data_IF_473770929852
#
_entry.id   IF_473770929852
#
_cell.length_a   1.000
_cell.length_b   1.000
_cell.length_c   1.000
_cell.angle_alpha   90.00
_cell.angle_beta   90.00
_cell.angle_gamma   90.00
#
_symmetry.space_group_name_H-M   'P 1'
#
loop_
_entity.id
_entity.type
_entity.pdbx_description
1 polymer ?
#
# COMPACT_ATOMS: atom_id res chain seq x y z
N UNK A 1 -5.64 5.11 -4.58
CA UNK A 1 -4.76 5.61 -6.07
C UNK A 1 -4.32 6.99 -5.72
N UNK A 2 -4.85 8.34 -5.59
CA UNK A 2 -4.20 9.27 -5.25
C UNK A 2 -2.63 9.52 -5.15
N UNK A 3 -2.68 9.21 -3.59
CA UNK A 3 -1.14 8.81 -3.16
C UNK A 3 -0.15 8.61 -3.82
N UNK A 4 -0.48 7.27 -4.57
CA UNK A 4 0.36 6.82 -5.76
C UNK A 4 0.61 7.98 -6.98
N UNK A 5 -0.98 8.64 -7.34
CA UNK A 5 -0.40 9.19 -8.59
C UNK A 5 0.29 10.63 -7.95
N UNK A 6 -0.26 11.02 -7.04
CA UNK A 6 0.90 12.27 -6.19
C UNK A 6 2.40 11.95 -6.19
N UNK A 7 2.71 10.89 -5.45
CA UNK A 7 4.13 10.00 -5.02
C UNK A 7 4.53 10.60 -6.86
N UNK A 8 4.46 9.90 -7.65
CA UNK A 8 4.38 9.41 -9.00
C UNK A 8 5.20 10.45 -9.91
N UNK A 9 4.18 11.15 -9.91
CA UNK A 9 3.85 12.77 -10.79
C UNK A 9 4.79 13.53 -9.97
N UNK A 10 4.89 13.79 -8.90
CA UNK A 10 6.04 14.92 -7.67
C UNK A 10 7.03 14.55 -8.42
N UNK A 11 7.79 12.96 -8.29
CA UNK A 11 9.23 12.18 -8.31
C UNK A 11 9.40 12.58 -9.75
N UNK A 12 8.81 12.58 -10.63
CA UNK A 12 8.94 12.96 -12.22
C UNK A 12 9.35 14.35 -12.41
N UNK A 13 8.55 15.67 -12.03
CA UNK A 13 8.86 16.35 -12.28
C UNK A 13 10.00 17.17 -11.25
N UNK A 14 10.43 16.48 -9.92
CA UNK A 14 11.45 16.74 -9.01
C UNK A 14 12.89 16.24 -10.05
N UNK A 15 12.75 15.35 -10.58
CA UNK A 15 13.90 14.88 -11.49
C UNK A 15 13.99 15.32 -12.64
N UNK A 16 12.71 15.98 -13.23
CA UNK A 16 12.53 17.25 -14.40
C UNK A 16 13.76 18.09 -14.10
N UNK A 17 13.19 18.81 -13.37
CA UNK A 17 13.89 19.95 -12.42
C UNK A 17 15.53 19.67 -12.11
N UNK A 18 15.82 18.41 -11.72
CA UNK A 18 17.00 18.28 -11.12
C UNK A 18 18.34 18.01 -12.59
N UNK A 19 17.56 17.44 -13.76
CA UNK A 19 18.01 17.29 -15.00
C UNK A 19 18.19 18.41 -15.58
N UNK A 20 17.17 19.40 -15.47
CA UNK A 20 16.87 21.25 -16.19
C UNK A 20 16.83 22.01 -14.96
N UNK A 21 17.63 22.18 -13.99
CA UNK A 21 17.46 23.34 -13.11
C UNK A 21 17.15 24.55 -13.29
N UNK A 22 15.46 25.02 -14.09
CA UNK A 22 15.33 26.09 -14.37
C UNK A 22 14.43 26.85 -13.72
N UNK A 23 13.92 28.14 -13.16
CA UNK A 23 13.05 28.70 -12.16
C UNK A 23 11.59 27.75 -13.04
N UNK A 24 11.21 28.27 -14.68
CA UNK A 24 10.33 27.15 -14.44
C UNK A 24 9.99 25.93 -13.94
N UNK A 25 10.72 25.03 -14.52
CA UNK A 25 10.42 24.14 -13.68
C UNK A 25 10.85 23.57 -11.80
N UNK A 26 11.55 24.09 -11.72
CA UNK A 26 11.65 24.37 -9.43
C UNK A 26 10.17 25.18 -9.33
N UNK A 27 9.10 25.60 -10.31
CA UNK A 27 8.22 25.96 -9.60
C UNK A 27 7.02 25.39 -10.02
N UNK A 28 6.96 24.37 -11.54
CA UNK A 28 6.27 23.45 -11.50
C UNK A 28 6.09 22.30 -10.64
N UNK A 29 7.33 21.90 -10.68
CA UNK A 29 7.61 20.54 -9.57
C UNK A 29 7.03 21.28 -7.90
N UNK A 30 7.35 21.64 -7.64
CA UNK A 30 6.54 22.59 -6.49
C UNK A 30 5.43 22.79 -6.15
N UNK A 31 4.78 23.59 -7.42
CA UNK A 31 2.94 23.53 -7.30
C UNK A 31 2.62 21.64 -7.56
N UNK A 32 3.27 20.61 -8.00
CA UNK A 32 3.03 19.20 -8.15
C UNK A 32 2.95 19.02 -6.70
N UNK A 33 4.24 19.49 -6.25
CA UNK A 33 4.50 18.28 -4.72
C UNK A 33 3.71 18.82 -4.14
N UNK A 34 3.19 20.34 -3.91
CA UNK A 34 2.08 20.76 -2.84
C UNK A 34 0.73 20.05 -2.93
N UNK A 35 0.45 20.11 -4.75
CA UNK A 35 -1.30 19.14 -4.69
C UNK A 35 -0.89 17.82 -3.94
N UNK A 36 0.59 16.93 -4.68
CA UNK A 36 1.00 15.23 -4.03
C UNK A 36 1.01 15.71 -2.22
N UNK A 37 1.44 16.22 -1.59
CA UNK A 37 1.16 16.71 -0.09
C UNK A 37 0.24 16.34 0.69
N UNK A 38 -1.28 17.09 -0.48
CA UNK A 38 -2.86 17.40 -0.05
C UNK A 38 -3.59 16.13 -0.15
N UNK A 39 -3.02 14.92 -1.10
CA UNK A 39 -3.55 13.72 -1.24
C UNK A 39 -3.40 12.80 -0.38
N UNK A 40 -2.19 12.47 0.33
CA UNK A 40 -2.85 11.45 1.96
C UNK A 40 -1.23 12.11 2.55
N UNK A 41 -1.35 11.82 4.12
CA UNK A 41 -0.08 12.08 5.33
C UNK A 41 0.97 11.73 4.53
N UNK A 42 0.65 10.60 4.01
CA UNK A 42 2.26 9.49 3.56
C UNK A 42 3.27 9.57 2.75
N UNK A 43 2.41 11.07 1.83
CA UNK A 43 3.17 11.61 0.80
C UNK A 43 4.02 12.29 1.28
N UNK A 44 4.03 12.77 2.51
CA UNK A 44 4.75 13.71 3.41
C UNK A 44 6.37 12.95 3.22
N UNK A 45 6.44 12.01 3.17
CA UNK A 45 8.07 11.31 2.82
C UNK A 45 8.74 11.54 1.73
N UNK A 46 7.66 12.14 0.73
CA UNK A 46 8.64 12.73 -0.32
C UNK A 46 9.35 13.91 0.45
N UNK A 47 9.64 14.52 1.52
CA UNK A 47 10.68 15.54 1.61
C UNK A 47 11.51 15.42 1.95
N UNK A 48 11.73 14.17 3.11
CA UNK A 48 13.11 13.70 3.63
C UNK A 48 13.74 12.70 1.97
N UNK A 49 12.93 12.32 1.25
CA UNK A 49 13.44 11.53 -0.13
C UNK A 49 13.95 12.48 -1.06
N UNK A 50 13.81 13.60 -1.50
CA UNK A 50 13.59 14.67 -2.33
C UNK A 50 15.29 15.85 -1.63
N UNK A 51 15.21 15.70 -0.84
CA UNK A 51 16.49 15.93 0.46
C UNK A 51 17.39 15.46 0.00
N UNK A 52 17.18 13.74 0.68
CA UNK A 52 18.09 12.65 -0.23
C UNK A 52 18.79 12.81 -1.73
N UNK A 53 17.94 12.51 -2.80
CA UNK A 53 18.29 12.10 -3.54
C UNK A 53 18.44 14.00 -4.25
N UNK A 54 18.13 14.99 -3.73
CA UNK A 54 19.26 16.36 -4.02
C UNK A 54 20.31 15.98 -3.51
N UNK A 55 21.06 15.80 -2.18
CA UNK A 55 22.26 15.48 -1.92
C UNK A 55 23.40 15.11 -2.48
N UNK A 56 22.54 13.62 -2.78
CA UNK A 56 23.20 12.68 -3.95
C UNK A 56 23.55 13.50 -5.16
N UNK A 57 22.59 14.18 -5.95
CA UNK A 57 23.03 14.77 -7.14
C UNK A 57 23.88 16.41 -7.02
N UNK A 58 24.07 16.79 -6.09
CA UNK A 58 24.99 17.43 -5.79
C UNK A 58 26.11 17.20 -5.88
N UNK A 59 25.83 16.06 -4.92
CA UNK A 59 27.53 15.30 -4.42
C UNK A 59 28.25 14.61 -6.21
N UNK A 60 27.16 14.33 -7.30
CA UNK A 60 27.24 13.82 -8.61
C UNK A 60 28.09 14.92 -9.15
N UNK A 61 27.12 15.86 -9.12
CA UNK A 61 27.40 17.48 -9.64
C UNK A 61 28.57 18.17 -9.33
N UNK A 62 29.10 18.00 -8.27
CA UNK A 62 30.09 18.51 -7.66
C UNK A 62 31.44 17.55 -7.85
N UNK A 63 30.94 16.34 -8.26
CA UNK A 63 32.61 15.66 -8.52
C UNK A 63 32.91 16.14 -9.77
N UNK A 64 31.34 15.96 -10.81
CA UNK A 64 31.72 16.37 -12.53
C UNK A 64 32.30 18.14 -12.31
N UNK A 65 32.12 18.67 -11.95
CA UNK A 65 32.48 20.02 -12.00
C UNK A 65 33.98 20.56 -11.27
N UNK A 66 33.74 19.15 -10.50
CA UNK A 66 35.63 19.64 -9.82
C UNK A 66 36.55 18.77 -10.72
N UNK A 67 36.22 18.23 -11.16
CA UNK A 67 37.26 17.60 -12.89
C UNK A 67 37.16 18.57 -13.37
N UNK A 68 36.60 19.92 -14.10
CA UNK A 68 36.59 20.32 -15.14
C UNK A 68 37.34 22.04 -14.41
N UNK A 69 36.93 22.12 -13.29
CA UNK A 69 36.83 23.77 -12.70
C UNK A 69 38.35 24.24 -12.23
N UNK A 70 38.95 25.20 -12.32
CA UNK A 70 39.87 25.89 -11.51
C UNK A 70 39.98 26.54 -10.38
N UNK A 71 38.23 26.77 -9.73
CA UNK A 71 37.86 27.56 -8.09
C UNK A 71 36.92 26.75 -7.55
N UNK A 72 37.31 25.92 -6.97
CA UNK A 72 36.45 24.88 -6.00
C UNK A 72 35.66 25.56 -5.76
N UNK A 73 35.75 26.59 -4.69
CA UNK A 73 34.62 27.41 -3.56
C UNK A 73 33.56 27.93 -4.76
N UNK A 74 33.98 28.44 -5.41
CA UNK A 74 32.39 29.06 -6.24
C UNK A 74 31.38 27.87 -6.91
N UNK A 75 32.15 26.62 -7.48
CA UNK A 75 31.83 25.69 -7.73
C UNK A 75 30.94 24.65 -6.71
N UNK A 76 31.33 24.87 -5.67
CA UNK A 76 30.65 24.46 -3.97
C UNK A 76 29.59 25.03 -3.93
N UNK A 77 29.68 26.38 -3.71
CA UNK A 77 28.60 27.34 -3.43
C UNK A 77 27.39 27.27 -4.49
N UNK A 78 28.03 27.19 -5.86
CA UNK A 78 26.88 27.76 -7.06
C UNK A 78 25.84 26.12 -7.14
N UNK A 79 26.62 25.03 -6.80
CA UNK A 79 25.94 23.73 -6.87
C UNK A 79 25.30 23.25 -5.71
N UNK A 80 25.42 24.25 -4.65
CA UNK A 80 24.63 23.95 -3.05
C UNK A 80 23.50 24.52 -3.33
N UNK A 81 23.49 25.88 -3.58
CA UNK A 81 22.15 26.71 -4.01
C UNK A 81 21.67 26.08 -5.24
N UNK A 82 21.91 25.72 -5.84
CA UNK A 82 21.53 25.20 -7.04
C UNK A 82 20.35 24.04 -6.92
N UNK A 83 21.05 23.06 -6.21
CA UNK A 83 20.29 21.69 -6.45
C UNK A 83 19.79 21.66 -4.69
N UNK A 84 20.63 21.87 -3.20
CA UNK A 84 20.05 21.86 -2.35
C UNK A 84 19.06 23.12 -1.94
N UNK A 85 19.44 24.14 -1.51
CA UNK A 85 18.65 25.74 -1.89
C UNK A 85 17.67 25.26 -2.57
N UNK A 86 17.51 25.08 -3.80
CA UNK A 86 16.35 24.99 -5.03
C UNK A 86 15.62 23.94 -4.74
N UNK A 87 16.06 22.57 -4.07
CA UNK A 87 15.13 21.59 -3.37
C UNK A 87 14.02 21.97 -2.35
N UNK A 88 14.68 22.82 -1.31
CA UNK A 88 14.07 23.68 -0.06
C UNK A 88 13.43 24.28 -0.68
N UNK A 89 13.52 25.73 -1.59
CA UNK A 89 12.75 26.16 -2.73
C UNK A 89 11.43 25.73 -3.35
N UNK A 90 11.69 24.50 -3.71
CA UNK A 90 10.73 23.90 -4.27
C UNK A 90 9.60 23.42 -3.81
N UNK A 91 10.16 22.90 -2.26
CA UNK A 91 9.07 22.38 -1.27
C UNK A 91 8.57 23.73 -0.62
N UNK A 92 9.26 24.67 -0.54
CA UNK A 92 8.59 26.13 0.32
C UNK A 92 7.42 26.45 -0.82
N UNK A 93 7.89 26.35 -2.00
CA UNK A 93 6.78 26.75 -2.88
C UNK A 93 5.09 25.96 -3.09
N UNK A 94 5.54 24.52 -2.77
CA UNK A 94 4.13 23.82 -2.57
C UNK A 94 3.49 23.95 -1.58
N UNK A 95 4.77 24.03 -0.29
CA UNK A 95 3.68 24.61 0.92
C UNK A 95 2.52 26.20 1.25
N UNK A 96 3.36 27.15 0.67
CA UNK A 96 2.94 27.91 0.16
C UNK A 96 2.01 28.31 -0.51
N UNK A 97 2.38 27.98 -1.83
CA UNK A 97 1.30 28.37 -2.85
C UNK A 97 0.24 27.38 -2.78
N UNK A 98 0.11 26.19 -2.38
CA UNK A 98 -0.67 25.08 -2.95
C UNK A 98 -1.52 24.27 -1.34
N UNK A 99 -0.72 23.95 -0.71
CA UNK A 99 -1.35 23.79 1.26
C UNK A 99 -1.57 24.49 2.11
N UNK A 100 -0.88 25.88 2.05
CA UNK A 100 -1.35 26.72 2.76
C UNK A 100 -2.83 27.40 2.59
N UNK A 101 -3.15 27.83 1.15
CA UNK A 101 -4.29 28.10 0.79
C UNK A 101 -5.47 27.22 1.18
N UNK A 102 -5.39 25.91 0.79
CA UNK A 102 -6.30 25.06 0.99
C UNK A 102 -6.30 24.64 2.59
N UNK A 103 -5.55 24.72 3.04
CA UNK A 103 -5.64 24.95 4.87
C UNK A 103 -6.24 25.81 5.40
N UNK A 104 -5.99 27.60 5.05
CA UNK A 104 -6.35 28.43 5.27
C UNK A 104 -7.76 28.60 5.00
N UNK A 105 -7.90 28.02 3.89
CA UNK A 105 -9.95 27.81 3.64
C UNK A 105 -10.51 27.11 4.89
N UNK A 106 -10.22 25.83 5.28
CA UNK A 106 -10.40 24.91 6.13
C UNK A 106 -10.57 25.53 7.42
N UNK A 107 -9.61 26.03 7.93
CA UNK A 107 -9.72 26.77 9.35
C UNK A 107 -10.36 28.25 9.29
N UNK A 108 -10.40 28.85 8.19
CA UNK A 108 -11.03 30.13 8.03
C UNK A 108 -12.04 30.44 9.19
N UNK A 109 -13.58 29.45 9.50
CA UNK A 109 -14.12 29.95 10.80
C UNK A 109 -13.87 28.83 11.70
N UNK A 110 -12.66 28.35 12.39
CA UNK A 110 -12.18 27.91 12.85
C UNK A 110 -11.79 29.00 13.93
N UNK A 111 -12.13 29.34 15.63
CA UNK A 111 -11.80 29.82 16.57
C UNK A 111 -10.41 29.63 16.58
N UNK A 112 -9.46 31.02 16.89
CA UNK A 112 -7.74 30.30 17.02
C UNK A 112 -7.52 29.25 18.20
N UNK A 113 -8.26 29.84 19.32
CA UNK A 113 -8.20 29.41 21.38
C UNK A 113 -8.78 28.20 21.03
N UNK A 114 -9.48 27.79 19.94
CA UNK A 114 -10.38 26.14 19.78
C UNK A 114 -9.68 25.71 19.15
N UNK A 115 -9.38 25.84 18.15
CA UNK A 115 -7.79 24.87 17.57
C UNK A 115 -6.90 24.45 18.22
N UNK A 116 -6.20 25.64 18.57
CA UNK A 116 -5.14 25.07 20.50
C UNK A 116 -5.43 24.47 21.04
N UNK A 117 -6.95 24.80 21.22
CA UNK A 117 -7.56 23.38 22.20
C UNK A 117 -7.49 22.43 21.90
N UNK A 118 -8.11 21.93 20.87
CA UNK A 118 -8.28 20.68 20.02
C UNK A 118 -6.52 20.31 19.84
N UNK A 119 -5.70 20.89 19.39
CA UNK A 119 -4.81 20.54 19.11
C UNK A 119 -3.54 19.76 20.49
N UNK A 120 -4.04 20.49 21.41
CA UNK A 120 -3.42 19.95 22.59
C UNK A 120 -3.91 18.60 23.54
N UNK A 121 -5.63 18.84 22.85
CA UNK A 121 -6.13 17.70 23.47
C UNK A 121 -5.99 16.28 22.23
N UNK A 122 -5.84 16.79 21.46
CA UNK A 122 -5.71 15.53 20.31
C UNK A 122 -4.28 15.01 20.52
N UNK A 123 -3.28 16.10 20.38
CA UNK A 123 -1.84 15.78 20.85
C UNK A 123 -1.33 15.18 22.28
N UNK A 124 -2.61 15.57 22.81
CA UNK A 124 -2.29 14.71 24.87
C UNK A 124 -1.40 13.26 24.56
N UNK A 125 -1.65 12.42 23.92
CA UNK A 125 -0.85 11.23 23.92
C UNK A 125 0.15 11.23 22.95
N UNK A 126 0.68 12.14 22.46
CA UNK A 126 1.92 12.42 21.39
C UNK A 126 3.25 11.97 21.93
N UNK A 127 3.88 11.41 21.75
CA UNK A 127 5.49 10.83 22.06
C UNK A 127 6.35 12.09 21.81
N UNK A 128 6.37 12.47 20.55
CA UNK A 128 7.57 13.47 20.63
C UNK A 128 6.81 15.11 20.61
N UNK A 129 6.76 15.03 22.09
CA UNK A 129 6.29 16.70 22.85
C UNK A 129 7.13 17.78 21.78
N UNK A 130 8.09 18.06 21.49
CA UNK A 130 8.90 19.37 20.79
C UNK A 130 8.34 19.17 19.34
N UNK A 131 7.72 18.31 18.73
CA UNK A 131 6.84 18.71 17.85
C UNK A 131 5.34 19.06 17.96
N UNK A 132 4.66 18.37 19.02
CA UNK A 132 3.26 18.69 19.52
C UNK A 132 3.26 20.37 20.28
N UNK A 133 4.43 20.75 20.53
CA UNK A 133 4.18 21.98 21.76
C UNK A 133 4.74 23.14 19.80
N UNK A 134 5.33 22.24 19.44
CA UNK A 134 5.29 23.28 17.99
C UNK A 134 4.35 23.90 17.56
N UNK A 135 3.57 22.52 16.69
CA UNK A 135 2.50 22.74 16.11
C UNK A 135 0.94 23.22 16.74
N UNK A 136 0.89 23.32 18.25
CA UNK A 136 0.15 24.21 18.95
C UNK A 136 0.95 25.63 19.33
N UNK A 137 1.63 25.95 18.66
CA UNK A 137 2.39 27.31 18.69
C UNK A 137 1.90 27.62 17.92
N UNK A 138 2.16 27.19 16.55
CA UNK A 138 1.86 27.31 15.13
C UNK A 138 0.31 27.67 15.38
N UNK A 139 -0.75 26.66 16.05
CA UNK A 139 -1.95 26.95 15.75
C UNK A 139 -2.41 28.55 16.26
N UNK A 140 -1.66 29.06 17.35
CA UNK A 140 -1.77 30.40 18.02
C UNK A 140 -1.57 31.59 17.08
N UNK A 141 -0.89 31.14 16.00
CA UNK A 141 -0.14 32.35 15.04
C UNK A 141 -1.23 32.29 13.86
N UNK A 142 -1.77 33.24 14.03
CA UNK A 142 -3.39 33.34 13.20
C UNK A 142 -2.41 33.15 11.29
N UNK A 143 -1.70 33.47 10.82
CA UNK A 143 -0.91 33.24 9.47
C UNK A 143 -0.80 32.10 9.55
N UNK A 144 0.51 31.28 10.60
CA UNK A 144 0.11 29.80 10.34
C UNK A 144 -0.35 28.60 10.90
N UNK A 145 -1.48 29.21 11.60
CA UNK A 145 -2.58 27.60 11.74
C UNK A 145 -2.89 27.49 10.76
N UNK A 146 -3.02 27.33 9.80
CA UNK A 146 -3.13 26.69 8.30
C UNK A 146 -2.11 25.61 8.16
N UNK A 147 -0.80 25.81 8.75
CA UNK A 147 0.07 24.69 8.35
C UNK A 147 0.34 24.23 10.02
N UNK A 148 0.25 24.16 10.81
CA UNK A 148 -0.36 23.70 11.79
C UNK A 148 -1.35 22.98 11.71
N UNK A 149 -2.88 23.10 10.89
CA UNK A 149 -3.75 22.11 11.01
C UNK A 149 -3.37 21.36 10.18
N UNK A 150 -2.62 21.10 9.00
CA UNK A 150 -1.84 20.23 8.61
C UNK A 150 -0.86 19.49 9.12
N UNK A 151 -0.09 20.13 9.96
CA UNK A 151 1.15 19.46 11.01
C UNK A 151 0.52 18.55 11.77
N UNK A 152 -0.76 18.87 12.94
CA UNK A 152 -1.56 18.27 13.06
C UNK A 152 -2.06 17.17 12.49
N UNK A 153 -2.77 17.08 11.45
CA UNK A 153 -2.82 15.70 10.47
C UNK A 153 -1.81 14.98 10.41
N UNK A 154 -0.62 15.32 10.31
CA UNK A 154 0.47 14.42 9.72
C UNK A 154 0.90 13.77 11.94
N UNK A 155 0.84 14.47 12.58
CA UNK A 155 0.65 14.21 13.44
C UNK A 155 0.09 12.75 14.33
N UNK A 156 -1.38 13.36 14.04
CA UNK A 156 -2.21 11.73 14.16
C UNK A 156 -1.91 10.99 13.56
N UNK A 157 -1.35 11.21 12.13
CA UNK A 157 -1.13 9.92 11.02
C UNK A 157 0.09 8.73 12.22
N UNK A 158 1.57 9.80 12.79
CA UNK A 158 2.40 9.23 13.59
C UNK A 158 2.08 8.79 14.56
N UNK A 159 0.93 9.13 15.45
CA UNK A 159 0.46 8.63 16.41
C UNK A 159 -0.76 7.32 16.26
N UNK A 160 -1.03 7.36 15.20
CA UNK A 160 -2.07 6.19 14.45
C UNK A 160 -0.60 5.03 14.44
N UNK A 161 -0.02 5.03 13.83
CA UNK A 161 1.01 4.09 13.13
C UNK A 161 1.86 3.16 14.25
N UNK A 162 1.37 3.84 15.97
CA UNK A 162 2.40 3.81 16.75
C UNK A 162 1.11 3.07 17.73
N UNK A 163 -0.19 2.96 17.33
CA UNK A 163 -1.30 2.51 18.36
C UNK A 163 -1.86 1.25 17.80
N UNK A 164 -1.22 -0.01 16.85
CA UNK A 164 -1.75 -0.65 16.19
C UNK A 164 -3.18 -1.27 16.35
N UNK A 165 -3.86 -2.50 15.73
CA UNK A 165 -5.11 -2.66 15.76
C UNK A 165 -4.93 -4.17 15.86
N UNK A 166 -6.30 -4.50 16.39
CA UNK A 166 -6.33 -6.20 16.44
C UNK A 166 -6.50 -6.80 15.49
N UNK A 167 -5.49 -7.79 14.93
CA UNK A 167 -5.44 -8.14 13.81
C UNK A 167 -5.70 -9.80 13.58
N UNK A 168 -6.18 -10.77 12.77
CA UNK A 168 -5.49 -11.80 12.44
C UNK A 168 -4.77 -11.89 11.32
N UNK A 169 -3.57 -12.80 11.84
CA UNK A 169 -2.44 -13.01 10.68
C UNK A 169 -1.71 -14.30 11.15
N UNK A 170 -1.89 -15.06 10.16
CA UNK A 170 -0.69 -16.39 10.54
C UNK A 170 -1.85 -17.47 11.39
N UNK A 171 -3.15 -17.57 11.31
CA UNK A 171 -3.41 -17.89 12.63
C UNK A 171 -3.56 -17.40 14.25
N UNK A 172 -3.05 -16.14 14.22
CA UNK A 172 -2.31 -15.54 15.23
C UNK A 172 -3.51 -14.32 15.34
N UNK A 173 -4.03 -13.87 16.58
CA UNK A 173 -4.96 -12.68 16.76
C UNK A 173 -3.47 -11.83 17.57
N UNK A 174 -3.61 -10.75 17.01
CA UNK A 174 -2.71 -9.74 18.05
C UNK A 174 -2.80 -8.06 17.71
N UNK A 175 -2.55 -7.07 18.42
CA UNK A 175 -2.53 -5.98 18.24
C UNK A 175 -1.37 -5.36 18.46
N UNK A 176 -0.29 -6.35 18.81
CA UNK A 176 1.14 -6.08 18.63
C UNK A 176 2.05 -5.56 17.47
N UNK A 177 1.90 -5.93 16.21
CA UNK A 177 1.91 -6.17 15.04
C UNK A 177 3.38 -6.76 15.09
N UNK A 178 3.31 -7.32 13.20
CA UNK A 178 4.01 -7.92 13.45
C UNK A 178 4.98 -7.38 11.35
N UNK A 179 6.53 -7.66 11.57
CA UNK A 179 7.30 -7.21 10.89
C UNK A 179 6.84 -8.12 9.83
N UNK A 180 6.92 -9.45 9.52
CA UNK A 180 6.25 -10.37 8.82
C UNK A 180 4.67 -9.75 7.48
N UNK A 181 4.29 -9.13 8.14
CA UNK A 181 2.71 -8.86 7.70
C UNK A 181 3.19 -8.13 6.66
N UNK A 182 3.69 -7.17 6.12
CA UNK A 182 3.52 -6.42 4.98
C UNK A 182 4.34 -7.24 3.76
N UNK A 183 5.50 -8.47 4.31
CA UNK A 183 5.75 -9.04 3.17
C UNK A 183 5.10 -10.25 2.73
N UNK A 184 4.88 -10.92 3.75
CA UNK A 184 4.22 -12.26 3.64
C UNK A 184 2.55 -11.67 2.81
N UNK A 185 1.96 -11.04 3.50
CA UNK A 185 0.91 -10.29 2.86
C UNK A 185 0.83 -9.80 1.37
N UNK A 186 1.70 -9.17 1.21
CA UNK A 186 2.24 -9.04 -0.64
C UNK A 186 2.72 -9.64 -1.37
N UNK A 187 3.39 -11.03 -0.56
CA UNK A 187 3.70 -12.39 -1.64
C UNK A 187 2.58 -13.30 -1.97
N UNK A 188 1.20 -13.26 -1.17
CA UNK A 188 -0.17 -14.01 -1.32
C UNK A 188 -0.90 -12.98 -1.84
N UNK A 189 -0.98 -11.50 -2.06
CA UNK A 189 -1.77 -10.94 -2.48
C UNK A 189 -1.34 -10.24 -3.98
N UNK A 190 -0.42 -10.38 -3.78
CA UNK A 190 0.22 -10.09 -5.56
C UNK A 190 0.39 -11.12 -6.47
N UNK A 191 -0.39 -10.98 -8.00
CA UNK A 191 -0.04 -12.15 -8.68
C UNK A 191 0.92 -12.71 -8.61
N UNK A 192 1.09 -13.62 -9.26
CA UNK A 192 2.15 -14.79 -9.59
C UNK A 192 3.27 -14.68 -10.46
N UNK A 193 2.34 -13.90 -11.50
CA UNK A 193 2.70 -13.50 -13.22
C UNK A 193 3.83 -12.15 -12.57
N UNK A 194 3.13 -10.94 -11.67
CA UNK A 194 4.06 -9.67 -11.10
C UNK A 194 5.44 -10.78 -10.50
N UNK A 195 5.43 -11.69 -9.38
CA UNK A 195 6.10 -11.92 -8.82
C UNK A 195 7.45 -12.56 -9.74
N UNK A 196 6.92 -13.56 -10.73
CA UNK A 196 8.43 -13.87 -11.82
C UNK A 196 8.13 -12.91 -12.56
N UNK A 197 7.22 -12.08 -12.80
CA UNK A 197 8.14 -10.68 -13.58
C UNK A 197 9.39 -9.72 -13.02
N UNK A 198 8.85 -9.53 -11.78
CA UNK A 198 9.66 -8.74 -10.49
C UNK A 198 11.16 -9.53 -10.61
N UNK A 199 10.84 -11.24 -10.27
CA UNK A 199 12.08 -11.69 -10.15
C UNK A 199 13.16 -12.17 -11.61
N UNK A 200 12.84 -11.70 -12.38
CA UNK A 200 13.23 -11.36 -13.90
C UNK A 200 13.77 -10.45 -14.07
N UNK A 201 12.99 -9.24 -13.32
CA UNK A 201 13.89 -8.18 -13.96
C UNK A 201 14.58 -7.50 -12.90
N UNK A 202 14.54 -8.65 -11.40
CA UNK A 202 16.03 -8.35 -10.65
C UNK A 202 17.08 -9.15 -11.32
N UNK A 203 17.02 -10.77 -11.73
CA UNK A 203 17.75 -11.18 -12.49
C UNK A 203 18.74 -10.14 -13.74
N UNK A 204 17.84 -9.52 -14.52
CA UNK A 204 18.43 -8.38 -15.45
C UNK A 204 19.03 -7.26 -14.74
N UNK A 205 18.33 -6.74 -13.80
CA UNK A 205 19.41 -5.62 -13.05
C UNK A 205 20.76 -6.45 -12.03
N UNK A 206 20.68 -7.81 -11.60
CA UNK A 206 22.19 -8.11 -11.15
C UNK A 206 22.92 -8.32 -12.55
N UNK A 207 22.53 -8.81 -13.59
CA UNK A 207 23.05 -9.39 -14.26
C UNK A 207 24.05 -8.19 -15.35
N UNK A 208 23.24 -7.00 -14.92
CA UNK A 208 23.32 -5.18 -16.03
C UNK A 208 24.79 -4.97 -14.83
N UNK A 209 24.27 -4.95 -13.25
CA UNK A 209 25.09 -4.85 -12.54
C UNK A 209 26.69 -5.28 -12.64
N UNK A 210 26.74 -6.38 -12.79
CA UNK A 210 28.17 -7.13 -13.11
C UNK A 210 28.68 -6.86 -14.17
N UNK A 211 27.95 -7.10 -15.57
CA UNK A 211 28.79 -6.71 -16.51
C UNK A 211 28.93 -4.95 -16.76
N UNK A 212 28.42 -3.80 -16.16
CA UNK A 212 28.42 -2.85 -16.01
C UNK A 212 29.82 -2.65 -15.52
N UNK A 213 30.27 -3.19 -14.32
CA UNK A 213 30.91 -3.11 -13.55
C UNK A 213 30.55 -1.94 -12.28
N UNK A 214 28.93 -1.72 -12.18
CA UNK A 214 28.91 -0.47 -11.48
C UNK A 214 29.47 -0.44 -9.81
N UNK A 215 30.06 -2.12 -9.45
CA UNK A 215 30.28 -2.03 -8.11
C UNK A 215 31.94 -1.67 -8.03
N UNK A 216 32.50 -0.74 -9.78
CA UNK A 216 33.50 0.48 -8.98
C UNK A 216 32.99 1.99 -8.99
N UNK A 217 33.73 2.35 -7.95
CA UNK A 217 33.13 3.67 -7.93
C UNK A 217 32.83 4.77 -8.58
N UNK A 218 33.67 4.99 -10.13
CA UNK A 218 33.73 5.74 -10.89
C UNK A 218 32.51 5.28 -11.88
N UNK A 219 32.31 3.90 -12.51
CA UNK A 219 31.38 3.91 -12.64
C UNK A 219 29.56 3.67 -11.96
N UNK A 220 29.77 3.48 -10.56
CA UNK A 220 28.82 3.65 -9.56
C UNK A 220 28.16 5.49 -10.10
N UNK A 221 29.03 6.42 -9.82
CA UNK A 221 29.04 7.53 -9.98
C UNK A 221 27.94 7.95 -11.35
N UNK A 222 28.69 7.45 -12.61
CA UNK A 222 28.05 7.56 -14.43
C UNK A 222 26.86 7.14 -13.94
N UNK A 223 26.53 5.87 -13.97
CA UNK A 223 25.18 5.65 -13.64
C UNK A 223 24.29 5.99 -12.45
N UNK A 224 24.86 6.16 -11.34
CA UNK A 224 23.77 7.36 -10.74
C UNK A 224 23.34 8.47 -11.57
N UNK A 225 24.24 8.78 -11.85
CA UNK A 225 23.80 10.37 -12.89
C UNK A 225 23.22 10.18 -13.85
N UNK A 226 22.92 8.83 -14.77
CA UNK A 226 22.35 8.16 -15.77
C UNK A 226 20.98 7.87 -15.43
N UNK A 227 20.80 6.89 -14.33
CA UNK A 227 19.82 6.34 -13.78
C UNK A 227 19.31 6.94 -12.42
N UNK A 228 19.02 8.38 -12.31
CA UNK A 228 18.90 9.32 -10.76
C UNK A 228 17.07 9.19 -10.11
N UNK A 229 16.47 8.57 -11.65
CA UNK A 229 15.09 8.34 -11.67
C UNK A 229 14.88 7.01 -10.81
N UNK A 230 15.85 5.98 -11.40
CA UNK A 230 15.45 4.62 -10.90
C UNK A 230 16.04 4.29 -9.76
N UNK A 231 17.13 5.49 -9.29
CA UNK A 231 17.43 4.98 -7.83
C UNK A 231 16.71 6.06 -7.25
N UNK A 232 15.80 7.15 -7.43
CA UNK A 232 14.98 7.89 -6.93
C UNK A 232 13.49 6.48 -6.71
N UNK A 233 13.40 6.08 -7.30
CA UNK A 233 12.04 5.22 -7.34
C UNK A 233 12.30 3.52 -6.17
N UNK A 234 13.81 3.36 -6.18
CA UNK A 234 14.30 2.24 -5.31
C UNK A 234 14.97 3.17 -3.90
N UNK A 235 14.95 4.36 -3.70
CA UNK A 235 14.77 4.88 -2.39
C UNK A 235 13.78 5.23 -2.11
N UNK A 236 12.55 5.50 -2.18
CA UNK A 236 11.34 5.70 -2.25
C UNK A 236 10.72 3.84 -1.84
N UNK A 237 11.03 3.09 -2.84
CA UNK A 237 10.14 1.81 -2.15
C UNK A 237 10.98 1.28 -1.03
N UNK A 238 12.30 1.51 -0.77
CA UNK A 238 13.05 1.35 0.04
C UNK A 238 12.64 2.23 1.75
N UNK A 239 12.79 3.03 1.68
CA UNK A 239 12.23 3.98 2.42
C UNK A 239 10.49 4.13 3.20
N UNK A 240 9.55 3.81 1.97
CA UNK A 240 8.38 3.11 2.48
C UNK A 240 7.97 1.72 2.97
N UNK A 241 8.72 1.11 2.03
CA UNK A 241 8.79 -0.72 2.78
C UNK A 241 9.87 -0.87 4.12
N UNK A 242 10.37 -0.12 4.57
CA UNK A 242 11.13 0.14 5.73
C UNK A 242 10.13 0.76 6.74
N UNK A 243 9.71 2.05 6.77
CA UNK A 243 8.59 2.73 7.53
C UNK A 243 7.26 1.50 7.41
N UNK A 244 7.09 0.80 7.01
CA UNK A 244 5.77 0.08 6.88
C UNK A 244 5.99 -1.02 7.90
N UNK A 245 7.23 -1.77 7.54
CA UNK A 245 7.90 -2.81 8.30
C UNK A 245 7.90 -2.78 9.90
N UNK A 246 8.23 -1.44 10.36
CA UNK A 246 8.78 -0.83 11.37
C UNK A 246 6.98 -0.24 12.17
N UNK A 247 6.10 -0.34 11.40
CA UNK A 247 4.97 -0.03 12.03
C UNK A 247 4.20 -1.17 12.79
N UNK A 248 3.48 -1.08 13.80
CA UNK A 248 2.73 -1.92 14.40
C UNK A 248 1.54 -2.06 13.69
N UNK A 249 0.81 -0.86 13.00
CA UNK A 249 -0.23 -0.61 12.23
C UNK A 249 -0.23 -1.43 11.13
N UNK A 250 -1.16 -2.51 11.25
CA UNK A 250 -1.13 -4.30 9.80
C UNK A 250 -2.28 -4.14 10.00
N UNK A 251 -2.82 -2.77 9.00
CA UNK A 251 -4.39 -2.59 8.67
C UNK A 251 -4.46 -2.80 6.62
N UNK A 252 -3.70 -3.72 5.96
CA UNK A 252 -4.15 -4.35 4.87
C UNK A 252 -2.62 -3.67 4.12
N UNK A 253 -2.35 -4.72 2.58
CA UNK A 253 -1.37 -4.51 1.55
C UNK A 253 -1.99 -3.02 1.11
N UNK A 254 -2.93 -2.54 0.60
CA UNK A 254 -3.28 -1.36 0.81
C UNK A 254 -2.46 -0.07 1.38
N UNK A 255 -1.87 -0.47 2.40
CA UNK A 255 -0.76 0.73 3.15
C UNK A 255 0.11 0.85 2.19
N UNK A 256 1.00 -0.72 1.46
CA UNK A 256 1.97 -0.23 0.71
C UNK A 256 2.03 0.03 -0.84
N UNK A 257 0.76 0.05 -1.01
CA UNK A 257 0.05 0.15 -2.47
C UNK A 257 0.96 1.88 -3.17
N UNK A 258 1.29 2.71 -2.34
CA UNK A 258 2.15 3.91 -2.73
C UNK A 258 3.36 3.59 -3.51
N UNK A 259 3.75 2.25 -3.22
CA UNK A 259 5.79 1.87 -3.79
C UNK A 259 5.07 1.27 -5.29
N UNK A 260 3.50 0.61 -5.50
CA UNK A 260 3.44 -0.19 -6.44
C UNK A 260 3.65 0.23 -7.95
N UNK A 261 3.44 1.54 -7.98
CA UNK A 261 3.87 2.21 -9.35
C UNK A 261 5.00 2.14 -9.66
N UNK A 262 6.09 2.36 -8.63
CA UNK A 262 7.82 2.52 -9.11
C UNK A 262 7.99 0.91 -9.31
N UNK A 263 7.36 0.09 -8.29
CA UNK A 263 7.46 -1.41 -8.25
C UNK A 263 7.10 -1.74 -10.42
N UNK A 264 6.26 -1.47 -10.59
CA UNK A 264 5.57 -1.76 -12.24
C UNK A 264 6.03 -0.94 -13.16
N UNK A 265 6.72 0.26 -12.47
CA UNK A 265 7.95 0.85 -13.92
C UNK A 265 8.98 0.28 -13.96
N UNK A 266 9.93 0.30 -12.74
CA UNK A 266 11.20 -0.52 -12.90
C UNK A 266 11.23 -2.36 -13.88
N UNK A 267 9.81 -2.68 -13.25
CA UNK A 267 9.38 -4.72 -13.77
C UNK A 267 9.25 -4.27 -14.87
N UNK A 268 8.46 -3.20 -15.55
CA UNK A 268 8.07 -2.95 -16.54
C UNK A 268 9.11 -2.45 -17.65
N UNK A 269 10.39 -1.36 -17.25
CA UNK A 269 11.43 -1.27 -18.26
C UNK A 269 12.22 -1.83 -17.97
N UNK A 270 12.38 -2.89 -17.00
CA UNK A 270 13.82 -4.40 -16.89
C UNK A 270 12.90 -4.91 -18.56
N UNK A 271 12.31 -5.14 -18.07
CA UNK A 271 11.70 -6.30 -19.19
C UNK A 271 11.48 -6.11 -20.53
N UNK A 272 10.79 -4.91 -20.48
CA UNK A 272 10.74 -4.36 -21.80
C UNK A 272 11.70 -4.12 -22.56
N UNK A 273 12.61 -3.84 -22.01
CA UNK A 273 14.09 -3.57 -22.36
C UNK A 273 14.88 -4.37 -23.07
N UNK A 274 14.35 -5.80 -22.06
CA UNK A 274 15.38 -7.33 -22.51
C UNK A 274 14.34 -7.62 -23.30
N UNK A 275 13.23 -7.20 -23.98
CA UNK A 275 12.34 -8.01 -24.77
C UNK A 275 12.50 -7.49 -26.03
N UNK A 276 12.64 -5.98 -26.14
CA UNK A 276 13.29 -5.10 -27.44
C UNK A 276 14.26 -5.87 -27.96
N UNK A 277 15.24 -5.80 -27.14
CA UNK A 277 16.90 -6.06 -27.43
C UNK A 277 16.46 -7.44 -28.31
N UNK A 278 15.92 -8.37 -28.14
CA UNK A 278 15.04 -9.67 -28.35
C UNK A 278 14.57 -9.47 -29.31
N UNK A 279 13.73 -8.72 -29.76
CA UNK A 279 12.63 -8.95 -30.83
C UNK A 279 13.35 -7.82 -32.06
N UNK A 280 14.62 -6.84 -31.35
CA UNK A 280 14.92 -6.38 -32.85
C UNK A 280 16.12 -7.29 -33.08
N UNK A 281 16.93 -8.17 -32.58
CA UNK A 281 17.44 -9.25 -33.03
C UNK A 281 16.44 -10.62 -33.47
N UNK A 282 15.26 -10.94 -33.43
CA UNK A 282 14.58 -11.69 -34.32
C UNK A 282 13.89 -10.79 -35.48
N UNK A 283 13.75 -9.54 -35.45
CA UNK A 283 13.28 -8.62 -36.88
C UNK A 283 14.27 -8.56 -37.63
N UNK A 284 15.55 -8.55 -37.17
CA UNK A 284 17.01 -7.92 -38.02
C UNK A 284 17.57 -9.61 -38.60
N UNK A 285 17.00 -10.46 -37.86
CA UNK A 285 16.95 -11.82 -38.47
C UNK A 285 16.43 -12.30 -39.43
N UNK A 286 15.40 -11.94 -40.04
CA UNK A 286 14.69 -11.86 -41.73
C UNK A 286 15.09 -11.68 -42.65
N UNK A 287 15.98 -10.95 -42.04
CA UNK A 287 17.18 -10.13 -43.56
C UNK A 287 18.26 -11.07 -43.44
N UNK A 288 18.66 -11.71 -42.57
CA UNK A 288 19.97 -12.53 -42.82
C UNK A 288 20.47 -14.59 -42.75
N UNK A 289 20.64 -15.19 -44.05
CA UNK A 289 21.03 -16.78 -43.16
C UNK A 289 21.57 -16.95 -41.99
N UNK A 290 21.26 -17.30 -40.78
CA UNK A 290 22.11 -17.35 -39.71
C UNK A 290 21.01 -18.52 -39.00
N UNK A 291 22.10 -19.71 -38.49
CA UNK A 291 21.44 -20.82 -37.69
C UNK A 291 20.49 -21.04 -37.19
N UNK A 292 19.41 -22.14 -37.31
CA UNK A 292 18.25 -22.69 -36.45
C UNK A 292 18.19 -21.89 -34.94
N UNK A 293 19.29 -22.09 -34.35
CA UNK A 293 19.31 -21.82 -32.48
C UNK A 293 19.51 -20.38 -32.08
N UNK A 294 19.82 -19.23 -32.89
CA UNK A 294 19.26 -17.99 -32.74
C UNK A 294 18.07 -17.44 -33.00
N UNK A 295 17.18 -18.61 -33.76
CA UNK A 295 15.61 -18.01 -33.99
C UNK A 295 15.13 -18.37 -32.70
N UNK A 296 14.99 -19.64 -31.83
CA UNK A 296 14.37 -19.88 -30.86
C UNK A 296 14.21 -19.36 -29.20
N UNK A 297 15.69 -18.92 -29.07
CA UNK A 297 15.35 -17.89 -28.13
C UNK A 297 14.88 -16.78 -28.22
N UNK A 298 14.75 -15.73 -28.84
CA UNK A 298 13.74 -14.63 -29.18
C UNK A 298 12.36 -15.11 -29.09
N UNK A 299 11.61 -15.93 -29.44
CA UNK A 299 10.19 -17.13 -29.78
C UNK A 299 10.13 -17.27 -28.36
N UNK A 300 11.07 -18.16 -27.61
CA UNK A 300 10.61 -18.49 -26.53
C UNK A 300 10.24 -17.45 -25.59
N UNK A 301 11.50 -16.16 -25.49
CA UNK A 301 10.94 -15.13 -24.54
C UNK A 301 9.94 -14.53 -24.97
N UNK A 302 9.84 -14.63 -26.19
CA UNK A 302 8.09 -13.70 -26.62
C UNK A 302 7.14 -14.35 -25.83
N UNK A 303 6.99 -16.09 -26.19
CA UNK A 303 6.28 -16.77 -25.88
C UNK A 303 5.97 -16.64 -24.50
N UNK A 304 6.90 -16.68 -23.56
CA UNK A 304 6.87 -16.62 -22.08
C UNK A 304 6.31 -15.85 -21.87
N UNK A 305 6.52 -14.11 -21.96
CA UNK A 305 5.62 -13.05 -21.64
C UNK A 305 4.21 -13.02 -22.20
N UNK A 306 3.93 -13.66 -23.58
CA UNK A 306 2.68 -13.37 -23.60
C UNK A 306 1.87 -14.27 -23.13
N UNK A 307 2.30 -15.63 -22.51
CA UNK A 307 1.52 -16.38 -21.61
C UNK A 307 1.12 -15.81 -19.95
N UNK A 308 2.58 -15.04 -19.76
CA UNK A 308 2.51 -14.13 -17.97
C UNK A 308 1.17 -13.82 -18.59
N UNK A 309 1.32 -12.73 -19.44
CA UNK A 309 -0.11 -11.67 -20.05
C UNK A 309 -1.33 -11.94 -20.00
N UNK A 310 -1.56 -13.33 -20.70
CA UNK A 310 -2.66 -14.03 -20.68
C UNK A 310 -3.30 -14.50 -19.31
N UNK A 311 -1.98 -15.01 -18.21
CA UNK A 311 -2.29 -15.33 -17.14
C UNK A 311 -2.64 -14.33 -15.99
N UNK A 312 -2.18 -13.36 -16.15
CA UNK A 312 -2.69 -11.92 -15.33
C UNK A 312 -3.79 -11.28 -15.75
N UNK A 313 -4.39 -11.36 -17.67
CA UNK A 313 -5.52 -11.28 -17.80
C UNK A 313 -7.09 -12.20 -16.96
N UNK A 314 -6.29 -13.45 -16.80
CA UNK A 314 -7.19 -14.38 -16.21
C UNK A 314 -7.22 -14.66 -14.64
N UNK A 315 -6.40 -13.80 -14.43
CA UNK A 315 -6.66 -13.86 -13.00
C UNK A 315 -7.50 -12.75 -12.22
N UNK A 316 -7.75 -11.15 -13.30
CA UNK A 316 -8.36 -10.12 -13.22
C UNK A 316 -9.25 -11.09 -13.53
N UNK A 317 -9.70 -11.53 -14.48
CA UNK A 317 -11.63 -11.81 -15.40
C UNK A 317 -11.79 -12.54 -13.98
N UNK A 318 -11.33 -13.50 -13.67
CA UNK A 318 -11.65 -15.07 -12.96
C UNK A 318 -12.26 -14.13 -11.44
N UNK A 319 -11.78 -13.31 -11.14
CA UNK A 319 -12.30 -12.49 -9.74
C UNK A 319 -12.81 -11.50 -9.48
N UNK A 320 -13.90 -10.81 -10.42
CA UNK A 320 -14.48 -9.94 -10.86
C UNK A 320 -15.75 -10.71 -10.75
N UNK A 321 -16.47 -10.26 -9.67
CA UNK A 321 -16.29 -8.60 -9.08
C UNK A 321 -15.61 -8.52 -7.69
N UNK A 322 -15.17 -9.39 -6.66
CA UNK A 322 -14.47 -9.75 -5.92
C UNK A 322 -13.00 -9.34 -5.91
N UNK A 323 -12.45 -8.47 -6.24
CA UNK A 323 -11.10 -8.11 -6.44
C UNK A 323 -10.75 -7.92 -4.83
N UNK A 324 -11.50 -6.76 -4.18
CA UNK A 324 -10.18 -7.19 -2.78
C UNK A 324 -10.07 -8.44 -2.43
N UNK A 325 -11.21 -9.46 -2.66
CA UNK A 325 -10.71 -10.77 -2.05
C UNK A 325 -9.70 -11.46 -2.90
N UNK A 326 -8.88 -11.32 -3.75
CA UNK A 326 -7.69 -11.59 -4.53
C UNK A 326 -6.63 -12.24 -4.12
N UNK A 327 -6.03 -13.36 -3.73
CA UNK A 327 -5.21 -13.60 -3.65
C UNK A 327 -4.79 -14.70 -4.80
N UNK A 328 -3.18 -14.91 -4.46
CA UNK A 328 -2.73 -15.58 -5.74
C UNK A 328 -2.59 -16.80 -5.37
N UNK A 329 -2.65 -18.42 -6.22
CA UNK A 329 -2.86 -19.52 -6.41
C UNK A 329 -2.34 -19.87 -4.72
N UNK A 330 -0.73 -19.75 -4.81
CA UNK A 330 0.32 -20.42 -3.63
C UNK A 330 -0.65 -19.96 -2.25
N UNK A 331 -1.35 -19.24 -1.92
CA UNK A 331 -2.55 -18.64 -0.87
C UNK A 331 -3.71 -19.58 -1.36
N UNK A 332 -4.26 -20.44 -2.11
CA UNK A 332 -5.41 -20.91 -2.52
C UNK A 332 -6.42 -20.22 -3.49
N UNK A 333 -5.68 -18.58 -3.83
CA UNK A 333 -6.67 -18.22 -4.53
C UNK A 333 -7.65 -17.89 -3.49
N UNK A 334 -8.88 -16.87 -3.60
CA UNK A 334 -9.73 -15.98 -3.41
C UNK A 334 -10.87 -17.03 -1.84
N UNK A 335 -10.67 -18.01 -2.58
CA UNK A 335 -11.09 -18.53 -1.31
C UNK A 335 -10.54 -19.16 -0.12
N UNK A 336 -8.60 -19.36 -0.38
CA UNK A 336 -8.00 -19.14 0.92
C UNK A 336 -7.30 -18.41 1.61
N UNK A 337 -7.22 -17.07 0.82
CA UNK A 337 -6.98 -16.07 1.76
C UNK A 337 -7.21 -15.97 3.06
N UNK A 338 -8.14 -15.91 3.64
CA UNK A 338 -9.02 -15.87 4.81
C UNK A 338 -8.05 -16.41 5.94
N UNK A 339 -7.30 -17.33 5.41
CA UNK A 339 -6.62 -18.60 6.51
C UNK A 339 -5.37 -17.99 7.04
N UNK A 340 -5.15 -17.04 5.98
CA UNK A 340 -3.77 -16.30 6.07
C UNK A 340 -3.67 -15.09 6.82
N UNK A 341 -5.14 -14.10 6.61
CA UNK A 341 -5.13 -12.77 6.49
C UNK A 341 -6.60 -12.54 6.34
N UNK A 342 -7.15 -11.43 7.20
CA UNK A 342 -8.44 -11.01 6.80
C UNK A 342 -8.34 -9.44 7.19
N UNK A 343 -9.47 -8.61 7.80
CA UNK A 343 -9.50 -7.18 7.58
C UNK A 343 -10.06 -6.80 6.12
N UNK A 344 -9.41 -5.19 5.84
CA UNK A 344 -9.51 -4.70 4.51
C UNK A 344 -8.83 -5.55 3.70
N UNK A 345 -7.78 -6.67 3.61
CA UNK A 345 -7.38 -7.51 2.98
C UNK A 345 -8.14 -8.41 2.44
N UNK A 346 -8.95 -8.44 3.18
CA UNK A 346 -10.31 -9.82 2.25
C UNK A 346 -11.94 -9.03 2.25
N UNK A 347 -11.93 -7.90 3.85
CA UNK A 347 -13.43 -7.34 3.67
C UNK A 347 -13.57 -6.42 4.26
N UNK A 348 -13.97 -5.09 3.72
CA UNK A 348 -14.44 -3.83 4.07
C UNK A 348 -15.96 -3.53 4.50
N UNK A 349 -16.74 -4.55 4.03
CA UNK A 349 -17.83 -4.77 4.08
C UNK A 349 -18.82 -4.94 2.65
N UNK A 350 -18.19 -4.61 1.76
CA UNK A 350 -18.99 -4.78 0.30
C UNK A 350 -19.38 -5.71 0.16
N UNK A 351 -19.45 -6.65 0.32
CA UNK A 351 -20.32 -8.04 0.20
C UNK A 351 -21.66 -7.92 1.18
N UNK A 352 -22.07 -6.98 1.82
CA UNK A 352 -23.68 -7.18 2.62
C UNK A 352 -24.53 -7.25 1.61
N UNK A 353 -24.39 -5.95 1.03
CA UNK A 353 -25.07 -6.00 -0.55
C UNK A 353 -25.36 -7.40 -1.24
N UNK A 354 -24.23 -8.19 -1.47
CA UNK A 354 -25.09 -9.73 -2.06
C UNK A 354 -25.02 -10.41 -1.28
N UNK A 355 -24.76 -10.30 0.09
CA UNK A 355 -25.51 -11.38 1.02
C UNK A 355 -27.29 -10.96 0.96
N UNK A 356 -27.75 -9.76 1.30
CA UNK A 356 -29.12 -9.71 0.53
C UNK A 356 -29.45 -9.96 -0.57
N UNK A 357 -28.88 -9.61 -1.70
CA UNK A 357 -29.34 -10.84 -2.75
C UNK A 357 -29.19 -11.93 -2.96
N UNK A 358 -28.15 -12.87 -2.04
CA UNK A 358 -28.27 -14.02 -2.14
C UNK A 358 -29.63 -14.50 -1.16
N UNK A 359 -29.99 -13.97 -0.10
CA UNK A 359 -31.19 -14.13 0.68
C UNK A 359 -32.59 -13.82 0.16
N UNK A 360 -32.40 -13.32 -0.94
CA UNK A 360 -33.95 -13.04 -1.87
C UNK A 360 -34.02 -14.07 -2.53
N UNK A 361 -32.86 -14.36 -3.54
CA UNK A 361 -32.42 -15.61 -4.59
C UNK A 361 -33.22 -16.74 -3.94
N UNK A 362 -32.53 -16.99 -2.65
CA UNK A 362 -32.96 -18.26 -1.87
C UNK A 362 -34.16 -18.34 -1.00
N UNK A 363 -34.87 -17.50 -1.14
CA UNK A 363 -36.12 -17.37 -0.20
C UNK A 363 -35.94 -17.32 1.25
N UNK A 364 -34.33 -17.19 1.81
CA UNK A 364 -34.74 -17.40 3.27
C UNK A 364 -35.01 -16.22 4.34
N UNK A 365 -35.97 -16.48 5.04
CA UNK A 365 -37.04 -16.30 5.63
C UNK A 365 -36.18 -14.91 7.06
N UNK A 366 -35.62 -15.71 7.75
CA UNK A 366 -34.49 -15.23 8.36
C UNK A 366 -33.27 -15.82 8.85
N UNK A 367 -32.05 -14.81 8.92
CA UNK A 367 -30.87 -15.12 8.98
C UNK A 367 -29.85 -14.35 10.28
N UNK A 368 -29.34 -14.97 10.84
CA UNK A 368 -28.42 -14.03 11.56
C UNK A 368 -27.20 -13.80 10.94
N UNK A 369 -26.48 -12.89 11.18
CA UNK A 369 -25.49 -11.82 11.04
C UNK A 369 -24.91 -11.13 11.91
N UNK A 370 -23.36 -11.67 11.96
CA UNK A 370 -22.29 -10.86 12.44
C UNK A 370 -21.26 -10.19 11.38
N UNK A 371 -21.31 -9.13 11.19
CA UNK A 371 -20.65 -8.57 9.54
C UNK A 371 -19.79 -7.06 10.14
N UNK A 372 -18.68 -7.32 9.60
CA UNK A 372 -17.25 -6.54 10.27
C UNK A 372 -17.72 -5.43 9.75
N UNK A 373 -18.28 -4.46 8.30
CA UNK A 373 -18.26 -3.76 7.58
C UNK A 373 -18.83 -2.82 8.38
N UNK A 374 -18.64 -1.63 8.18
CA UNK A 374 -19.72 -0.13 8.10
C UNK A 374 -20.80 0.14 7.79
N UNK A 375 -21.76 -0.83 7.04
CA UNK A 375 -22.81 -0.73 6.57
C UNK A 375 -23.84 -1.24 7.22
N UNK A 376 -24.96 -0.60 7.58
CA UNK A 376 -26.16 -1.28 8.38
C UNK A 376 -27.31 -2.65 7.91
N UNK A 377 -27.15 -3.84 8.62
CA UNK A 377 -27.47 -4.49 7.87
C UNK A 377 -29.26 -4.92 7.38
N UNK A 378 -29.97 -4.61 9.10
CA UNK A 378 -30.98 -3.92 8.75
C UNK A 378 -31.67 -3.21 7.79
N UNK A 379 -30.82 -1.93 7.31
CA UNK A 379 -31.51 -1.57 5.85
C UNK A 379 -31.26 -2.70 4.94
N UNK A 380 -30.08 -3.61 4.66
CA UNK A 380 -30.62 -4.52 3.44
C UNK A 380 -31.25 -5.32 3.53
N UNK A 381 -31.45 -5.95 4.34
CA UNK A 381 -32.04 -7.12 4.70
C UNK A 381 -33.53 -6.97 5.34
N UNK A 382 -33.75 -6.36 6.22
CA UNK A 382 -35.32 -5.71 6.24
C UNK A 382 -35.39 -6.81 7.82
N UNK A 383 -36.68 -7.13 7.34
CA UNK A 383 -37.05 -8.58 8.93
C UNK A 383 -36.39 -9.47 8.40
N UNK A 384 -35.75 -9.80 7.25
CA UNK A 384 -35.23 -11.18 7.28
C UNK A 384 -33.68 -11.53 8.53
N UNK A 385 -33.27 -9.78 8.75
CA UNK A 385 -31.74 -9.65 9.76
C UNK A 385 -32.57 -10.29 11.04
N UNK A 386 -31.27 -10.86 11.41
CA UNK A 386 -31.31 -11.16 13.09
C UNK A 386 -30.22 -10.80 13.55
N UNK A 387 -29.92 -9.70 14.36
CA UNK A 387 -28.35 -9.87 15.06
C UNK A 387 -27.60 -10.97 15.34
N UNK A 388 -26.73 -11.03 15.40
CA UNK A 388 -25.44 -11.89 15.96
C UNK A 388 -23.82 -11.15 16.67
N UNK A 389 -23.46 -11.96 17.57
CA UNK A 389 -22.20 -11.44 17.96
C UNK A 389 -21.48 -12.80 17.75
N UNK A 390 -20.36 -12.10 18.10
CA UNK A 390 -18.64 -13.36 18.58
C UNK A 390 -19.38 -14.45 20.07
N UNK A 391 -19.44 -13.66 21.08
CA UNK A 391 -20.37 -14.34 22.41
C UNK A 391 -21.01 -14.59 22.47
N UNK A 392 -22.14 -14.69 21.71
CA UNK A 392 -23.33 -14.87 22.18
C UNK A 392 -23.58 -16.77 22.06
N UNK A 393 -24.21 -17.00 22.41
CA UNK A 393 -24.45 -18.50 22.90
C UNK A 393 -25.02 -19.24 21.53
N UNK A 394 -24.09 -20.50 21.71
CA UNK A 394 -24.51 -21.10 20.18
C UNK A 394 -26.15 -21.99 20.47
N UNK A 395 -26.25 -22.09 21.86
CA UNK A 395 -27.19 -22.51 21.83
C UNK A 395 -28.60 -21.95 22.00
N UNK A 396 -28.51 -20.54 21.24
CA UNK A 396 -29.48 -20.06 20.77
C UNK A 396 -29.85 -20.28 19.75
N UNK A 397 -29.24 -21.42 18.73
CA UNK A 397 -29.35 -22.09 17.51
C UNK A 397 -29.76 -23.44 17.85
N UNK A 398 -29.98 -23.94 18.60
CA UNK A 398 -30.05 -25.05 18.88
C UNK A 398 -31.74 -25.55 18.51
N UNK A 399 -32.43 -25.29 19.17
CA UNK A 399 -33.63 -25.20 19.34
C UNK A 399 -34.13 -25.46 17.89
N UNK A 400 -34.09 -24.33 17.70
CA UNK A 400 -35.03 -24.11 16.05
C UNK A 400 -33.99 -24.42 15.24
N UNK A 401 -32.90 -24.10 14.87
CA UNK A 401 -31.58 -24.49 13.41
C UNK A 401 -31.64 -22.91 13.30
N UNK A 402 -31.16 -22.62 12.66
CA UNK A 402 -31.30 -21.36 11.98
C UNK A 402 -29.73 -21.61 10.58
N UNK A 403 -29.84 -19.99 9.74
CA UNK A 403 -28.77 -19.29 9.29
C UNK A 403 -28.48 -18.76 9.34
N UNK A 404 -26.83 -18.82 9.53
CA UNK A 404 -25.98 -17.71 10.08
C UNK A 404 -25.17 -17.13 9.49
N UNK A 405 -24.88 -15.84 9.14
CA UNK A 405 -23.98 -15.14 8.38
C UNK A 405 -22.59 -14.66 9.01
N UNK A 406 -21.51 -14.88 8.93
CA UNK A 406 -20.23 -14.35 9.56
C UNK A 406 -19.06 -14.09 9.09
N UNK A 407 -18.84 -12.65 9.07
CA UNK A 407 -17.95 -11.86 7.85
C UNK A 407 -16.54 -12.84 8.53
N UNK A 408 -15.60 -12.99 7.77
CA UNK A 408 -14.50 -14.02 7.89
C UNK A 408 -13.67 -13.26 8.65
N UNK A 409 -13.40 -12.07 8.83
CA UNK A 409 -12.78 -10.89 9.76
C UNK A 409 -13.19 -11.63 11.05
N UNK A 410 -14.50 -11.75 11.44
CA UNK A 410 -14.70 -11.70 12.76
C UNK A 410 -14.91 -13.51 12.73
N UNK A 411 -14.95 -14.42 11.90
CA UNK A 411 -14.70 -16.27 11.95
C UNK A 411 -13.45 -15.99 12.24
N UNK A 412 -12.32 -15.26 12.14
CA UNK A 412 -10.81 -15.75 12.01
C UNK A 412 -10.49 -15.12 13.27
N UNK A 413 -10.87 -13.85 13.30
CA UNK A 413 -10.63 -13.15 14.79
C UNK A 413 -11.69 -14.24 16.04
N UNK A 414 -12.28 -14.84 15.84
CA UNK A 414 -12.69 -15.83 17.10
C UNK A 414 -12.26 -17.25 17.31
N UNK A 415 -11.43 -17.44 15.97
CA UNK A 415 -10.47 -18.83 16.17
C UNK A 415 -9.24 -18.50 15.76
N UNK A 416 -9.19 -17.59 15.80
CA UNK A 416 -7.39 -17.51 15.72
C UNK A 416 -6.83 -17.68 17.36
N UNK A 417 -5.32 -17.90 17.74
CA UNK A 417 -4.80 -18.02 18.95
C UNK A 417 -4.53 -16.47 19.02
N UNK A 418 -4.35 -16.27 20.39
CA UNK A 418 -3.97 -15.29 21.05
C UNK A 418 -2.00 -15.17 20.40
N UNK A 419 -1.74 -14.01 20.22
CA UNK A 419 -0.10 -14.08 20.27
C UNK A 419 0.23 -13.99 21.40
N UNK A 420 1.38 -14.29 21.51
CA UNK A 420 2.28 -14.22 22.79
C UNK A 420 2.18 -13.19 23.60
N UNK A 421 1.73 -12.42 24.64
CA UNK A 421 1.59 -11.24 25.14
C UNK A 421 0.80 -10.00 24.80
N UNK A 422 -0.59 -10.80 24.12
CA UNK A 422 -1.96 -10.60 23.94
C UNK A 422 -2.97 -10.81 24.31
N UNK A 423 -3.70 -9.93 25.25
CA UNK A 423 -4.74 -10.85 26.16
C UNK A 423 -6.20 -10.29 25.62
N UNK A 424 -7.04 -10.62 25.13
CA UNK A 424 -8.53 -10.61 24.45
C UNK A 424 -9.30 -11.82 24.84
N UNK A 425 -10.67 -11.88 24.29
CA UNK A 425 -11.64 -13.39 23.57
C UNK A 425 -10.95 -14.09 22.87
N UNK A 426 -10.90 -15.09 22.70
CA UNK A 426 -11.27 -15.68 21.43
C UNK A 426 -11.68 -17.14 21.84
N UNK A 427 -11.64 -17.55 20.46
CA UNK A 427 -12.44 -19.53 20.31
C UNK A 427 -14.26 -19.67 20.52
N UNK A 428 -14.55 -18.10 20.33
CA UNK A 428 -16.08 -17.79 20.44
C UNK A 428 -16.68 -18.69 19.40
N UNK A 429 -16.13 -18.81 17.87
CA UNK A 429 -16.47 -19.21 17.15
C UNK A 429 -16.16 -20.55 16.25
N UNK A 430 -14.89 -21.38 17.27
CA UNK A 430 -14.82 -22.87 17.56
C UNK A 430 -15.58 -23.84 17.27
N UNK A 431 -16.95 -24.12 17.71
CA UNK A 431 -18.16 -24.41 17.18
C UNK A 431 -18.31 -24.77 16.06
N UNK A 432 -18.20 -23.74 15.48
CA UNK A 432 -18.41 -23.58 13.69
C UNK A 432 -17.79 -24.43 12.81
N UNK A 433 -16.62 -25.11 13.91
CA UNK A 433 -15.75 -25.99 12.76
C UNK A 433 -16.23 -27.12 12.90
N UNK A 434 -17.27 -27.71 13.58
CA UNK A 434 -18.23 -28.71 13.16
C UNK A 434 -19.20 -28.44 12.31
N UNK A 435 -19.18 -27.28 11.47
CA UNK A 435 -20.31 -27.47 10.31
C UNK A 435 -19.31 -26.51 9.02
N UNK A 436 -19.51 -27.29 8.03
CA UNK A 436 -19.36 -26.88 6.66
C UNK A 436 -20.22 -25.36 6.06
N UNK A 437 -19.71 -24.57 5.38
CA UNK A 437 -20.21 -23.65 5.14
C UNK A 437 -21.23 -23.89 3.77
N UNK A 438 -22.75 -23.97 3.95
CA UNK A 438 -23.26 -23.83 2.79
C UNK A 438 -22.55 -22.89 1.46
N UNK A 439 -22.28 -22.07 1.58
CA UNK A 439 -21.77 -20.86 0.71
C UNK A 439 -21.15 -19.60 1.53
N UNK A 440 -20.32 -19.27 0.36
CA UNK A 440 -18.90 -18.05 0.60
C UNK A 440 -19.54 -16.72 0.11
N UNK A 441 -20.04 -15.53 0.32
CA UNK A 441 -20.83 -14.62 -0.64
C UNK A 441 -19.21 -13.70 -0.23
N UNK A 442 -19.03 -13.74 -1.56
CA UNK A 442 -18.00 -12.74 -2.23
C UNK A 442 -16.61 -12.87 -1.34
N UNK A 443 -16.17 -14.30 -1.21
CA UNK A 443 -15.08 -14.37 -0.36
C UNK A 443 -14.66 -14.51 1.06
N UNK A 444 -15.85 -13.61 1.38
CA UNK A 444 -15.59 -12.80 2.84
C UNK A 444 -17.03 -12.78 3.55
N UNK A 445 -18.12 -13.70 3.22
CA UNK A 445 -18.75 -13.96 4.15
C UNK A 445 -19.41 -15.50 4.23
N UNK A 446 -19.23 -16.00 5.46
CA UNK A 446 -19.28 -17.55 5.04
C UNK A 446 -20.87 -17.72 5.81
N UNK A 447 -21.65 -18.41 4.72
CA UNK A 447 -23.11 -18.79 5.49
C UNK A 447 -23.35 -20.51 5.97
N UNK A 448 -23.30 -20.51 7.03
CA UNK A 448 -23.68 -22.24 7.74
C UNK A 448 -25.46 -22.06 7.87
N UNK A 449 -25.70 -23.16 7.44
CA UNK A 449 -26.59 -23.46 8.03
C UNK A 449 -26.79 -24.67 9.64
N UNK A 450 -27.19 -24.10 10.95
CA UNK A 450 -27.03 -25.01 11.83
C UNK A 450 -28.77 -25.59 12.08
N UNK A 451 -28.68 -27.40 12.22
CA UNK A 451 -29.81 -27.91 12.28
C UNK A 451 -30.03 -27.79 14.01
N UNK A 452 -31.60 -27.93 13.73
CA UNK A 452 -32.36 -28.34 15.57
C UNK A 452 -31.68 -29.24 15.91
N UNK A 453 -31.17 -29.32 17.45
CA UNK A 453 -30.49 -29.87 17.92
C UNK A 453 -29.15 -30.40 17.91
N UNK A 454 -28.34 -29.48 16.96
CA UNK A 454 -26.97 -30.22 16.32
C UNK A 454 -25.64 -29.99 17.62
N UNK A 455 -26.18 -29.73 18.52
CA UNK A 455 -25.33 -29.38 19.84
C UNK A 455 -25.67 -30.84 21.32
N UNK A 456 -26.88 -31.82 20.53
CA UNK A 456 -27.15 -32.45 21.18
C UNK A 456 -26.30 -33.60 21.47
N UNK A 457 -25.46 -34.50 22.23
CA UNK A 457 -24.75 -35.69 21.95
C UNK A 457 -24.71 -36.85 20.78
N UNK A 458 -25.96 -36.79 20.22
CA UNK A 458 -26.56 -38.23 19.27
C UNK A 458 -26.80 -37.62 17.62
N UNK A 459 -26.56 -36.16 17.15
CA UNK A 459 -26.13 -35.98 15.93
C UNK A 459 -24.61 -36.30 15.21
N UNK A 460 -23.68 -37.32 15.68
CA UNK A 460 -23.16 -37.71 14.60
C UNK A 460 -23.79 -38.96 14.45
N UNK A 461 -24.26 -39.09 13.21
CA UNK A 461 -24.09 -40.50 11.75
C UNK A 461 -24.34 -39.78 10.44
#
# INVERSE_FOLDING_TARGET
MAAAAGIFIASYYFIRWLKNPTAKNLIVAGLIFGLAQLAKFSVFLLVPLFGFVALIWFLLKLQEEKNKARRLNLVFWSCLWRYLGGAILLMAVGYVFIVWPVYLFHVSHYPIAKQQQDTQFILSTFRVRPLADFIYWLAGVPILRALAQYGLGLAMVLQRATGGNTVYFLGQISNLGSRLYFPTVYLIKETLTLHILTSIALVLAIIGFFKSKIYRFGNLLEFLTSHIAEFLMLCFIALYWFSSISSILNIGVRHILPTFSFIFLLVAALSAGWLEKHLFCYLAFFQQKQPLAKKIIPLGILAVFSILIGWQMISVISVFPSFLAYFNELAGGPAGGYRYVTDSNLDWGQDLKRLAQWTQKYNIGQIYVDYFGGAIPSYYLGNKYLPWWGSRSPQDLNENGGWLAVSATFLQGGRGKLAPGFYDKNGYYNWLDKFKPVTTIGYSIFIYYIPPHAFDKTSIQ
#
